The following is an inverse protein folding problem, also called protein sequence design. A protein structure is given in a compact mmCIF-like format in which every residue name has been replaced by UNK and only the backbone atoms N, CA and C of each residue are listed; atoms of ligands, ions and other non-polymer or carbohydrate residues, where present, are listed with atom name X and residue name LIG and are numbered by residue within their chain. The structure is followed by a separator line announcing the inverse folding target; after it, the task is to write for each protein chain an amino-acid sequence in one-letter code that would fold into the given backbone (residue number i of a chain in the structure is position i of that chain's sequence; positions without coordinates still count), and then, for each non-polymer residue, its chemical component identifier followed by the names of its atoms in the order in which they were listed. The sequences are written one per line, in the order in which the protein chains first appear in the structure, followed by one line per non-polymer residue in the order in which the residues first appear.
data_IF_592495569801
#
_entry.id   IF_592495569801
#
_cell.length_a   1.000
_cell.length_b   1.000
_cell.length_c   1.000
_cell.angle_alpha   90.00
_cell.angle_beta   90.00
_cell.angle_gamma   90.00
#
_symmetry.space_group_name_H-M   'P 1'
#
loop_
_entity.id
_entity.type
_entity.pdbx_description
1 polymer ?
#
# COMPACT_ATOMS: atom_id res chain seq x y z
N UNK A 1 -4.11 7.68 -6.45
CA UNK A 1 -2.95 6.89 -6.26
C UNK A 1 -2.97 5.84 -4.98
N UNK A 2 -2.55 4.73 -5.35
CA UNK A 2 -2.65 3.57 -4.40
C UNK A 2 -1.27 3.72 -4.05
N UNK A 3 -1.09 2.95 -2.83
CA UNK A 3 0.79 2.51 -2.30
C UNK A 3 0.23 1.54 -1.43
N UNK A 4 1.40 0.90 -0.44
CA UNK A 4 1.15 0.44 0.27
C UNK A 4 2.21 0.97 1.33
N UNK A 5 1.19 0.88 2.86
CA UNK A 5 2.06 1.58 4.32
C UNK A 5 3.24 0.28 3.86
N UNK A 6 4.68 1.17 4.15
CA UNK A 6 5.42 0.29 4.65
C UNK A 6 6.04 0.62 6.02
N UNK A 7 6.12 1.68 6.49
CA UNK A 7 6.19 1.89 8.08
C UNK A 7 5.40 2.95 8.56
N UNK A 8 4.89 2.41 9.74
CA UNK A 8 3.91 3.14 10.83
C UNK A 8 4.79 4.44 11.40
N UNK A 9 4.46 5.26 12.63
CA UNK A 9 4.49 6.27 13.29
C UNK A 9 5.80 5.35 14.35
N UNK A 10 6.65 5.85 14.45
CA UNK A 10 7.95 5.64 15.47
C UNK A 10 8.72 4.21 14.98
N UNK A 11 8.22 4.15 13.66
CA UNK A 11 9.01 2.64 13.11
C UNK A 11 10.33 3.21 12.52
N UNK A 12 11.09 2.52 12.11
CA UNK A 12 12.32 2.80 11.10
C UNK A 12 11.88 2.93 9.68
N UNK A 13 12.59 4.29 8.77
CA UNK A 13 11.72 4.28 7.64
C UNK A 13 12.79 3.31 6.83
N UNK A 14 12.02 2.69 6.00
CA UNK A 14 12.35 1.05 5.63
C UNK A 14 13.74 1.47 3.90
N UNK A 15 13.99 2.46 3.64
CA UNK A 15 14.68 2.62 2.77
C UNK A 15 15.92 3.73 2.93
N UNK A 16 17.32 3.16 2.90
CA UNK A 16 18.56 3.57 3.07
C UNK A 16 18.60 4.87 2.57
N UNK A 17 17.76 4.85 1.22
CA UNK A 17 18.32 6.19 0.62
C UNK A 17 17.10 7.64 0.94
N UNK A 18 16.14 7.37 1.63
CA UNK A 18 15.21 8.29 2.12
C UNK A 18 15.98 8.90 3.53
N UNK A 19 16.92 8.36 4.31
CA UNK A 19 17.98 8.70 5.35
C UNK A 19 17.96 7.91 6.51
N UNK A 20 18.58 8.04 7.78
CA UNK A 20 18.39 7.14 9.12
C UNK A 20 17.17 8.21 9.57
N UNK A 21 16.25 7.20 9.90
CA UNK A 21 15.03 8.09 10.99
C UNK A 21 13.75 7.15 10.92
N UNK A 22 12.84 8.30 11.79
CA UNK A 22 12.03 7.45 12.21
C UNK A 22 10.33 8.25 11.46
N UNK A 23 9.60 7.30 11.09
CA UNK A 23 8.44 7.96 10.86
C UNK A 23 7.96 8.57 11.55
N UNK A 24 7.67 9.85 11.73
CA UNK A 24 7.21 11.08 12.66
C UNK A 24 5.53 10.56 12.61
N UNK A 25 5.11 11.15 14.12
CA UNK A 25 3.61 11.15 14.48
C UNK A 25 3.45 11.80 13.61
N UNK A 26 1.87 10.97 13.21
CA UNK A 26 0.73 11.27 12.08
C UNK A 26 1.22 10.84 10.50
N UNK A 27 2.18 10.35 10.67
CA UNK A 27 2.33 10.26 9.12
C UNK A 27 2.68 8.48 8.78
N UNK A 28 2.75 8.23 7.88
CA UNK A 28 2.77 6.97 7.23
C UNK A 28 4.03 7.33 6.34
N UNK A 29 4.64 6.02 6.48
CA UNK A 29 6.00 5.58 5.19
C UNK A 29 5.19 5.12 3.88
N UNK A 30 4.97 5.08 2.51
CA UNK A 30 4.55 4.72 1.63
C UNK A 30 5.51 4.04 0.27
N UNK A 31 5.03 2.85 0.15
CA UNK A 31 5.88 2.63 -1.29
C UNK A 31 4.78 1.92 -2.14
N UNK A 32 5.15 2.25 -3.33
CA UNK A 32 4.77 1.71 -4.81
C UNK A 32 5.26 1.04 -4.83
N UNK A 33 4.45 -0.29 -5.46
CA UNK A 33 4.28 -1.98 -6.22
C UNK A 33 5.88 -1.81 -7.08
N UNK A 34 5.61 -0.76 -8.00
CA UNK A 34 6.47 -0.37 -8.86
C UNK A 34 7.67 0.26 -8.89
N UNK A 35 8.50 0.05 -7.91
CA UNK A 35 9.81 1.21 -7.40
C UNK A 35 10.55 1.84 -8.38
N UNK A 36 10.69 1.54 -9.64
CA UNK A 36 11.68 2.41 -10.59
C UNK A 36 11.56 3.47 -10.92
N UNK A 37 9.83 3.61 -11.03
CA UNK A 37 8.84 4.93 -11.47
C UNK A 37 8.26 5.40 -10.62
N UNK A 38 7.51 4.87 -9.49
CA UNK A 38 6.60 5.22 -8.10
C UNK A 38 6.80 6.66 -7.66
N UNK A 39 6.27 7.51 -7.64
CA UNK A 39 6.20 8.87 -6.86
C UNK A 39 5.60 8.17 -5.58
N UNK A 40 6.42 8.15 -4.58
CA UNK A 40 6.10 7.88 -3.18
C UNK A 40 6.93 8.23 -2.24
N UNK A 41 7.03 7.98 -0.59
CA UNK A 41 7.86 8.49 0.14
C UNK A 41 9.30 8.66 0.27
N UNK A 42 10.14 7.97 -0.85
CA UNK A 42 11.43 7.64 -0.74
C UNK A 42 11.40 9.02 -2.08
N UNK A 43 10.36 10.13 -2.43
CA UNK A 43 10.59 11.38 -3.15
C UNK A 43 10.26 12.15 -2.03
N UNK A 44 9.02 12.31 -1.80
CA UNK A 44 8.07 13.07 -0.78
C UNK A 44 8.36 13.02 0.83
N UNK A 45 9.12 12.33 1.21
CA UNK A 45 8.79 11.69 2.42
C UNK A 45 7.85 11.00 2.92
N UNK A 46 7.79 10.40 4.77
CA UNK A 46 6.48 10.48 5.08
C UNK A 46 5.26 11.15 4.85
N UNK A 47 4.21 10.65 4.39
CA UNK A 47 2.86 11.40 4.17
C UNK A 47 2.47 11.60 5.81
N UNK A 48 1.26 12.79 5.41
CA UNK A 48 0.75 12.71 6.79
C UNK A 48 -0.62 12.50 7.00
N UNK A 49 -1.48 12.14 7.95
CA UNK A 49 -2.75 11.47 7.74
C UNK A 49 -3.69 11.59 7.37
N UNK A 50 -3.79 12.87 7.43
CA UNK A 50 -4.83 13.84 6.28
C UNK A 50 -4.94 13.68 4.73
N UNK A 51 -3.75 12.86 4.32
CA UNK A 51 -3.64 13.04 2.95
C UNK A 51 -4.40 11.76 2.57
N UNK A 52 -4.26 10.92 3.43
CA UNK A 52 -5.13 9.28 3.27
C UNK A 52 -6.48 9.73 3.30
N UNK A 53 -6.67 8.94 1.76
CA UNK A 53 -8.62 9.15 1.37
C UNK A 53 -9.23 8.12 2.01
N UNK A 54 -8.71 6.49 1.75
CA UNK A 54 -9.60 5.78 1.93
C UNK A 54 -8.00 4.39 1.84
N UNK A 55 -8.56 3.17 2.90
CA UNK A 55 -7.63 2.03 2.65
C UNK A 55 -8.59 0.72 1.77
N UNK A 56 -7.68 0.14 0.72
CA UNK A 56 -8.16 -1.08 -0.06
C UNK A 56 -7.97 -2.38 1.49
N UNK A 57 -9.16 -2.87 1.26
CA UNK A 57 -9.22 -3.64 1.96
C UNK A 57 -9.62 -5.23 1.46
N UNK A 58 -10.11 -4.97 0.24
CA UNK A 58 -9.64 -6.48 -0.62
C UNK A 58 -9.78 -6.25 -2.18
N UNK A 59 -9.31 -7.23 -3.20
CA UNK A 59 -9.29 -6.99 -4.36
C UNK A 59 -10.62 -8.15 -4.84
N UNK A 60 -11.59 -7.61 -5.42
CA UNK A 60 -12.86 -8.09 -5.92
C UNK A 60 -12.17 -9.09 -6.86
N UNK A 61 -12.35 -10.48 -7.15
CA UNK A 61 -12.58 -10.98 -8.21
C UNK A 61 -13.89 -11.19 -9.07
N UNK A 62 -13.45 -11.08 -10.28
CA UNK A 62 -14.84 -11.45 -11.29
C UNK A 62 -14.80 -13.09 -10.95
N UNK A 63 -15.95 -13.91 -10.24
CA UNK A 63 -15.73 -15.02 -10.64
C UNK A 63 -15.48 -15.80 -12.30
N UNK A 64 -15.26 -16.62 -12.32
CA UNK A 64 -14.93 -17.63 -13.72
C UNK A 64 -16.63 -17.54 -13.89
N UNK A 65 -16.59 -17.02 -15.07
CA UNK A 65 -18.24 -18.19 -15.36
C UNK A 65 -18.75 -19.30 -15.81
N UNK A 66 -17.39 -19.85 -16.12
CA UNK A 66 -17.65 -21.12 -16.15
C UNK A 66 -17.72 -22.17 -14.76
N UNK A 67 -17.50 -21.64 -14.02
CA UNK A 67 -17.73 -22.34 -12.29
C UNK A 67 -19.23 -22.07 -11.52
N UNK A 68 -20.14 -21.27 -12.67
CA UNK A 68 -21.77 -20.83 -12.62
C UNK A 68 -22.11 -22.01 -12.81
N UNK A 69 -22.05 -23.12 -13.40
CA UNK A 69 -22.90 -23.64 -14.47
C UNK A 69 -22.70 -25.55 -14.16
N UNK A 70 -21.86 -25.61 -13.42
CA UNK A 70 -22.00 -27.34 -12.82
C UNK A 70 -22.92 -27.73 -11.46
N UNK A 71 -23.60 -28.22 -11.80
CA UNK A 71 -24.52 -29.30 -11.02
C UNK A 71 -23.58 -30.05 -9.98
N UNK A 72 -23.56 -30.22 -8.67
CA UNK A 72 -22.89 -31.05 -8.15
C UNK A 72 -24.00 -32.27 -7.94
N UNK A 73 -23.53 -33.16 -8.14
CA UNK A 73 -24.39 -34.90 -8.49
C UNK A 73 -24.14 -35.48 -9.62
N UNK A 74 -23.58 -36.68 -9.27
CA UNK A 74 -24.32 -37.87 -8.36
C UNK A 74 -23.07 -38.78 -8.12
#
# INVERSE_FOLDING_TARGET
MIKRVAALPGEAVPVPEAGTGKVPAGHVYVLGDHHATSWDSRRAGPIPHERLTAVIVCRVRRGDPATAGLPTGT
#
